data_IF_009944694524
#
_entry.id   IF_009944694524
#
_cell.length_a   1.000
_cell.length_b   1.000
_cell.length_c   1.000
_cell.angle_alpha   90.00
_cell.angle_beta   90.00
_cell.angle_gamma   90.00
#
_symmetry.space_group_name_H-M   'P 1'
#
loop_
_entity.id
_entity.type
_entity.pdbx_description
1 polymer ?
#
# COMPACT_ATOMS: atom_id res chain seq x y z
N UNK A 1 -8.71 11.66 18.33
CA UNK A 1 -7.90 11.30 17.28
C UNK A 1 -8.91 11.27 16.11
N UNK A 2 -8.54 12.30 15.14
CA UNK A 2 -9.30 12.17 13.72
C UNK A 2 -8.86 10.76 13.04
N UNK A 3 -10.72 10.64 12.50
CA UNK A 3 -11.10 9.11 11.87
C UNK A 3 -9.95 9.49 10.78
N UNK A 4 -8.77 8.89 10.47
CA UNK A 4 -8.14 9.06 9.14
C UNK A 4 -9.51 8.28 7.69
N UNK A 5 -9.87 9.15 7.01
CA UNK A 5 -10.72 8.26 6.04
C UNK A 5 -9.74 7.79 4.75
N UNK A 6 -10.47 6.56 4.48
CA UNK A 6 -10.36 5.71 3.69
C UNK A 6 -10.60 5.01 2.20
N UNK A 7 -9.75 4.70 1.09
CA UNK A 7 -10.65 4.02 -0.10
C UNK A 7 -10.76 2.80 0.46
N UNK A 8 -12.01 2.00 0.46
CA UNK A 8 -12.05 0.46 0.31
C UNK A 8 -12.08 -0.09 -1.07
N UNK A 9 -11.44 -1.15 -1.30
CA UNK A 9 -11.20 -1.69 -2.91
C UNK A 9 -10.96 -3.43 -2.17
N UNK A 10 -12.11 -4.23 -2.99
CA UNK A 10 -11.79 -5.68 -2.62
C UNK A 10 -11.21 -6.70 -3.66
N UNK A 11 -10.52 -7.07 -3.85
CA UNK A 11 -9.98 -7.22 -5.29
C UNK A 11 -9.17 -8.81 -4.90
N UNK A 12 -9.55 -9.91 -5.40
CA UNK A 12 -8.87 -11.17 -5.32
C UNK A 12 -9.31 -11.90 -4.17
N UNK A 13 -9.87 -11.35 -3.01
CA UNK A 13 -10.29 -12.13 -2.22
C UNK A 13 -9.47 -11.14 -0.66
N UNK A 14 -8.45 -10.53 -1.03
CA UNK A 14 -8.27 -9.25 -0.41
C UNK A 14 -9.19 -7.81 -0.19
N UNK A 15 -8.99 -7.27 1.10
CA UNK A 15 -9.57 -5.79 0.93
C UNK A 15 -8.54 -5.34 1.28
N UNK A 16 -8.08 -4.08 0.23
CA UNK A 16 -7.41 -3.06 0.39
C UNK A 16 -7.69 -1.75 1.30
N UNK A 17 -6.83 -0.83 1.84
CA UNK A 17 -7.31 0.22 2.48
C UNK A 17 -6.07 1.16 2.11
N UNK A 18 -6.70 2.82 1.50
CA UNK A 18 -5.97 3.42 0.64
C UNK A 18 -6.06 4.60 1.72
N UNK A 19 -5.40 5.35 2.76
CA UNK A 19 -5.97 6.22 3.31
C UNK A 19 -5.35 7.78 2.65
N UNK A 20 -6.35 8.57 2.67
CA UNK A 20 -6.61 9.97 2.93
C UNK A 20 -5.06 10.47 3.24
N UNK A 21 -4.89 11.69 2.34
CA UNK A 21 -3.46 12.41 2.97
C UNK A 21 -3.68 13.62 4.08
N UNK A 22 -3.42 13.72 5.25
CA UNK A 22 -3.82 14.46 6.50
C UNK A 22 -4.22 16.16 5.81
N UNK A 23 -3.02 16.22 5.23
CA UNK A 23 -3.03 17.64 4.74
C UNK A 23 -3.98 18.09 3.65
N UNK A 24 -3.96 16.74 2.95
CA UNK A 24 -4.86 17.12 1.64
C UNK A 24 -5.83 15.96 1.36
N UNK A 25 -7.64 16.14 2.27
CA UNK A 25 -7.80 15.17 2.31
C UNK A 25 -8.55 14.58 1.26
N UNK A 26 -8.35 15.40 -0.09
CA UNK A 26 -9.51 14.60 -0.73
C UNK A 26 -8.65 13.99 -2.25
N UNK A 27 -6.96 13.70 -1.74
CA UNK A 27 -6.28 13.29 -2.40
C UNK A 27 -5.42 11.68 -1.82
N UNK A 28 -5.36 10.88 -2.17
CA UNK A 28 -4.83 9.62 -1.67
C UNK A 28 -3.51 9.92 -1.07
N UNK A 29 -2.71 9.50 0.40
CA UNK A 29 -1.80 9.86 0.58
C UNK A 29 -0.69 9.06 -0.52
N UNK A 30 -1.04 7.63 -0.76
CA UNK A 30 -0.10 6.91 -1.65
C UNK A 30 -0.03 7.69 -2.74
N UNK A 31 -0.90 8.25 -3.58
CA UNK A 31 -1.25 9.08 -4.59
C UNK A 31 -0.35 10.58 -4.31
N UNK A 32 -0.67 11.15 -3.15
CA UNK A 32 -0.10 12.65 -3.21
C UNK A 32 1.76 12.16 -3.34
N UNK A 33 2.18 11.19 -2.14
CA UNK A 33 3.78 11.01 -1.98
C UNK A 33 4.24 10.65 -2.62
N UNK A 34 3.32 9.20 -3.39
CA UNK A 34 4.18 8.30 -4.07
C UNK A 34 3.82 8.52 -5.60
N UNK A 35 3.34 9.15 -5.75
CA UNK A 35 2.66 8.91 -7.42
C UNK A 35 2.18 7.93 -7.86
N UNK A 36 1.63 7.12 -7.25
CA UNK A 36 1.04 5.83 -7.48
C UNK A 36 -0.46 5.55 -6.60
N UNK A 37 -0.99 5.13 -7.91
CA UNK A 37 -2.30 5.12 -7.66
C UNK A 37 -3.38 3.37 -7.20
N UNK A 38 -4.06 3.37 -6.67
CA UNK A 38 -4.89 1.99 -5.96
C UNK A 38 -4.43 1.08 -7.21
N UNK A 39 -5.06 1.23 -8.09
CA UNK A 39 -4.86 0.12 -9.49
C UNK A 39 -3.44 -0.57 -9.72
N UNK A 40 -2.54 0.61 -9.37
CA UNK A 40 -1.37 -0.30 -9.73
C UNK A 40 -0.99 -0.95 -8.51
N UNK A 41 -0.81 -0.46 -7.57
CA UNK A 41 -0.40 -1.10 -6.25
C UNK A 41 -1.01 -2.16 -5.75
N UNK A 42 -2.49 -2.65 -6.04
CA UNK A 42 -3.31 -3.89 -6.41
C UNK A 42 -2.84 -4.27 -6.87
N UNK A 43 -2.29 -4.69 -8.64
CA UNK A 43 -1.49 -5.01 -9.58
C UNK A 43 -0.10 -5.44 -9.01
N UNK A 44 0.48 -4.52 -8.26
CA UNK A 44 1.96 -4.96 -7.69
C UNK A 44 1.83 -5.54 -6.61
N UNK A 45 0.93 -5.88 -5.68
CA UNK A 45 0.54 -7.02 -4.59
C UNK A 45 -0.03 -7.91 -5.06
N UNK A 46 -0.13 -8.44 -6.47
CA UNK A 46 -0.67 -9.89 -6.82
C UNK A 46 0.32 -10.31 -7.80
N UNK A 47 1.19 -9.62 -9.19
CA UNK A 47 1.86 -9.68 -9.77
C UNK A 47 3.26 -9.34 -9.21
N UNK A 48 3.82 -8.76 -7.81
CA UNK A 48 5.31 -8.38 -7.67
C UNK A 48 5.91 -9.61 -6.41
N UNK A 49 7.18 -9.93 -6.50
CA UNK A 49 7.72 -10.94 -5.98
C UNK A 49 7.42 -10.52 -4.61
N UNK A 50 7.09 -11.22 -3.33
CA UNK A 50 6.57 -11.17 -2.40
C UNK A 50 7.94 -11.53 -1.33
N UNK A 51 8.36 -10.95 -0.35
CA UNK A 51 9.51 -10.55 0.32
C UNK A 51 8.65 -10.94 1.44
N UNK A 52 9.91 -11.88 2.58
CA UNK A 52 9.38 -12.34 3.65
C UNK A 52 8.99 -11.43 4.74
N UNK A 53 8.20 -11.63 5.71
CA UNK A 53 7.32 -10.46 6.43
C UNK A 53 8.42 -10.27 7.47
N UNK A 54 8.45 -9.02 7.92
CA UNK A 54 9.77 -8.35 8.78
C UNK A 54 8.67 -7.82 9.49
N UNK A 55 9.11 -8.59 10.64
CA UNK A 55 8.36 -9.06 12.00
C UNK A 55 8.53 -7.14 12.69
N UNK A 56 9.97 -6.95 12.92
CA UNK A 56 10.48 -5.73 13.42
C UNK A 56 9.93 -4.52 13.08
N UNK A 57 9.27 -4.52 11.84
CA UNK A 57 8.43 -3.16 11.31
C UNK A 57 7.01 -3.28 11.24
N UNK A 58 6.27 -5.00 11.19
CA UNK A 58 5.26 -5.47 11.20
C UNK A 58 4.42 -4.87 9.87
N UNK A 59 5.66 -5.49 8.49
CA UNK A 59 5.21 -5.60 6.93
C UNK A 59 5.71 -6.41 6.63
N UNK A 60 5.43 -6.28 5.08
CA UNK A 60 5.85 -7.25 3.83
C UNK A 60 5.89 -6.37 2.57
N UNK A 61 6.65 -6.79 1.67
CA UNK A 61 7.22 -6.25 0.78
C UNK A 61 6.75 -6.86 -0.58
N UNK A 62 5.91 -6.32 -1.55
CA UNK A 62 6.21 -6.97 -3.24
C UNK A 62 6.66 -6.28 -3.43
N UNK A 63 7.27 -6.43 -4.79
CA UNK A 63 8.52 -6.15 -5.69
C UNK A 63 8.23 -6.32 -7.30
N UNK A 64 8.08 -5.39 -7.89
CA UNK A 64 8.01 -5.69 -9.28
C UNK A 64 9.49 -5.05 -10.05
N UNK A 65 9.38 -4.87 -11.71
CA UNK A 65 10.65 -4.43 -11.86
C UNK A 65 10.75 -3.02 -11.52
N UNK A 66 9.81 -2.05 -11.68
CA UNK A 66 9.77 -0.56 -11.56
C UNK A 66 9.87 0.33 -10.25
N UNK A 67 8.70 -0.78 -9.28
CA UNK A 67 8.84 -0.21 -8.39
C UNK A 67 8.69 -1.51 -6.68
N UNK A 68 8.92 -1.19 -5.47
CA UNK A 68 8.76 -1.59 -4.17
C UNK A 68 7.93 -1.31 -2.99
N UNK A 69 6.33 -2.10 -3.08
CA UNK A 69 5.57 -1.37 -2.52
C UNK A 69 5.41 -2.10 -0.75
N UNK A 70 5.51 -1.48 0.29
CA UNK A 70 5.51 -1.85 1.92
C UNK A 70 3.76 -1.94 2.35
N UNK A 71 3.35 -2.54 2.71
CA UNK A 71 2.60 -3.56 3.09
C UNK A 71 2.53 -4.06 4.14
N UNK A 72 1.17 -3.49 5.24
CA UNK A 72 0.74 -4.02 6.37
C UNK A 72 -0.46 -4.54 6.39
N UNK A 73 -1.02 -5.35 7.59
CA UNK A 73 -2.33 -5.84 7.50
C UNK A 73 -2.69 -5.18 8.82
N UNK A 74 -4.60 -4.46 8.89
CA UNK A 74 -4.92 -4.00 9.91
C UNK A 74 -5.38 -5.13 11.29
N UNK A 75 -4.82 -4.56 12.58
CA UNK A 75 -4.76 -6.02 13.45
C UNK A 75 -6.10 -6.56 13.33
N UNK A 76 -7.04 -5.78 13.32
CA UNK A 76 -8.65 -5.87 13.51
C UNK A 76 -8.91 -7.00 12.90
N UNK A 77 -9.34 -6.47 11.65
CA UNK A 77 -9.95 -6.59 10.02
C UNK A 77 -9.00 -7.23 8.87
N UNK A 78 -7.58 -7.55 9.25
CA UNK A 78 -6.94 -8.24 8.35
C UNK A 78 -6.45 -7.59 7.30
N UNK A 79 -7.40 -6.14 6.60
CA UNK A 79 -7.57 -5.51 5.57
C UNK A 79 -5.76 -5.24 5.10
N UNK A 80 -5.35 -5.50 3.96
CA UNK A 80 -4.41 -4.58 3.33
C UNK A 80 -4.15 -3.36 3.31
N UNK A 81 -3.46 -2.86 3.96
CA UNK A 81 -2.51 -1.40 4.19
C UNK A 81 -1.45 -1.12 3.19
N UNK A 82 -1.94 -0.23 2.20
CA UNK A 82 -0.28 0.56 1.80
C UNK A 82 0.68 1.57 2.81
N UNK A 83 1.85 1.33 2.91
CA UNK A 83 2.33 2.31 3.73
C UNK A 83 3.30 3.18 3.32
N UNK A 84 3.74 2.53 1.54
CA UNK A 84 4.56 3.64 1.48
C UNK A 84 4.85 2.88 -0.13
N UNK A 85 5.34 3.41 -1.26
CA UNK A 85 5.77 3.18 -2.58
C UNK A 85 7.03 3.69 -3.12
N UNK A 86 7.76 2.89 -3.65
CA UNK A 86 9.57 3.40 -3.81
C UNK A 86 9.44 2.62 -5.45
N UNK A 87 10.45 3.94 -5.96
CA UNK A 87 10.86 3.25 -7.12
C UNK A 87 12.12 2.28 -7.37
N UNK A 88 12.05 1.61 -8.16
CA UNK A 88 13.52 0.88 -8.05
C UNK A 88 14.45 1.94 -9.10
N UNK A 89 15.24 2.73 -8.65
CA UNK A 89 16.54 3.22 -9.70
C UNK A 89 16.76 1.93 -10.40
N UNK A 90 16.95 2.11 -12.36
CA UNK A 90 18.23 1.21 -12.82
C UNK A 90 19.39 1.07 -12.39
N UNK A 91 20.21 0.47 -11.99
CA UNK A 91 21.43 0.15 -11.63
C UNK A 91 22.12 0.69 -12.95
#
# INVERSE_FOLDING_TARGET
MSRREALIIEAGGERFRFYYDLEHPEVLHMTLRHGTVPEDAIRAFFEGETQPWDEARSRFETVTETHGIYWTRHPHDQSVIVISCFRREEE
#
